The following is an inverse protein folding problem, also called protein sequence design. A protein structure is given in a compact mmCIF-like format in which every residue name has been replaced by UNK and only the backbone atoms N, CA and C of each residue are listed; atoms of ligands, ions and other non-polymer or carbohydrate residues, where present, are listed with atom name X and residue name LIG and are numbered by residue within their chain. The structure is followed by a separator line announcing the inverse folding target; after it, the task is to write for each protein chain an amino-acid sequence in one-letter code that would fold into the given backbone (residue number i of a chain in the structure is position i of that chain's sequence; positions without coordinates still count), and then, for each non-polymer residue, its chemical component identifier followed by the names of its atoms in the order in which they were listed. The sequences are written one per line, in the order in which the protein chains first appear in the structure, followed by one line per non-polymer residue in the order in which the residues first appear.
data_IF_588848253286
#
_entry.id   IF_588848253286
#
_cell.length_a   1.000
_cell.length_b   1.000
_cell.length_c   1.000
_cell.angle_alpha   90.00
_cell.angle_beta   90.00
_cell.angle_gamma   90.00
#
_symmetry.space_group_name_H-M   'P 1'
#
loop_
_entity.id
_entity.type
_entity.pdbx_description
1 polymer ?
#
# COMPACT_ATOMS: atom_id res chain seq x y z
N UNK A 1 43.75 -7.28 0.20
CA UNK A 1 42.13 -7.20 -0.57
C UNK A 1 40.93 -6.69 0.41
N UNK A 2 40.40 -5.63 -0.22
CA UNK A 2 39.25 -4.74 0.93
C UNK A 2 37.91 -5.50 1.06
N UNK A 3 37.58 -6.20 2.34
CA UNK A 3 36.77 -6.48 2.63
C UNK A 3 35.34 -5.92 2.50
N UNK A 4 33.95 -6.09 2.07
CA UNK A 4 32.87 -4.95 2.07
C UNK A 4 32.38 -4.28 3.31
N UNK A 5 32.77 -4.84 4.26
CA UNK A 5 32.36 -4.04 5.48
C UNK A 5 30.60 -3.71 5.45
N UNK A 6 30.49 -2.51 5.62
CA UNK A 6 29.31 -1.70 5.80
C UNK A 6 28.22 -2.19 4.30
N UNK A 7 28.92 -2.15 3.07
CA UNK A 7 28.14 -2.91 1.89
C UNK A 7 27.55 -4.29 1.97
N UNK A 8 27.97 -4.86 2.87
CA UNK A 8 27.20 -6.20 3.11
C UNK A 8 26.23 -6.09 3.47
N UNK A 9 25.91 -5.31 4.85
CA UNK A 9 24.29 -5.18 5.34
C UNK A 9 23.72 -4.52 4.57
N UNK A 10 24.18 -3.57 3.63
CA UNK A 10 23.07 -3.24 2.11
C UNK A 10 22.88 -4.20 1.19
N UNK A 11 24.08 -5.37 1.40
CA UNK A 11 23.36 -6.58 0.82
C UNK A 11 22.44 -7.64 1.19
N UNK A 12 22.37 -7.89 2.26
CA UNK A 12 21.59 -7.91 3.07
C UNK A 12 20.04 -7.61 3.17
N UNK A 13 19.98 -6.38 3.14
CA UNK A 13 18.97 -5.60 3.05
C UNK A 13 18.16 -5.57 1.73
N UNK A 14 18.75 -5.64 0.97
CA UNK A 14 18.59 -5.27 -0.53
C UNK A 14 18.69 -4.19 -1.33
N UNK A 15 19.59 -3.26 -0.70
CA UNK A 15 19.56 -1.47 -0.69
C UNK A 15 21.04 -1.56 -1.90
N UNK A 16 21.21 -2.27 -2.84
CA UNK A 16 22.12 -2.29 -3.42
C UNK A 16 21.67 -1.98 -5.06
N UNK A 17 22.14 -1.60 -5.68
CA UNK A 17 21.28 -1.98 -7.17
C UNK A 17 22.06 -3.27 -7.58
N UNK A 18 21.49 -3.74 -8.66
CA UNK A 18 21.67 -4.94 -9.26
C UNK A 18 23.20 -5.14 -9.33
N UNK A 19 23.83 -4.58 -10.24
CA UNK A 19 25.36 -4.33 -10.99
C UNK A 19 26.45 -4.40 -9.34
N UNK A 20 25.89 -3.14 -8.43
CA UNK A 20 26.61 -3.70 -7.03
C UNK A 20 26.31 -4.67 -6.23
N UNK A 21 25.03 -5.47 -6.50
CA UNK A 21 24.79 -6.75 -5.77
C UNK A 21 25.68 -8.06 -6.46
N UNK A 22 25.67 -7.81 -7.89
CA UNK A 22 26.58 -9.29 -8.72
C UNK A 22 28.16 -8.60 -7.92
N UNK A 23 28.79 -7.58 -8.46
CA UNK A 23 29.92 -7.41 -7.59
C UNK A 23 30.08 -8.04 -6.31
N UNK A 24 29.71 -7.16 -5.33
CA UNK A 24 29.36 -7.94 -4.51
C UNK A 24 29.10 -9.55 -4.02
N UNK A 25 28.82 -10.12 -4.43
CA UNK A 25 28.56 -11.66 -4.36
C UNK A 25 29.57 -12.19 -5.18
N UNK A 26 30.19 -11.77 -6.24
CA UNK A 26 31.40 -12.12 -6.91
C UNK A 26 33.03 -11.89 -6.01
N UNK A 27 32.76 -10.90 -5.18
CA UNK A 27 33.86 -10.98 -4.04
C UNK A 27 33.45 -11.58 -2.60
N UNK A 28 32.10 -12.02 -2.04
CA UNK A 28 31.73 -13.25 -1.29
C UNK A 28 32.27 -14.28 -1.92
N UNK A 29 31.82 -14.70 -3.23
CA UNK A 29 32.63 -16.09 -3.67
C UNK A 29 33.83 -16.41 -3.35
N UNK A 30 34.42 -15.30 -3.56
CA UNK A 30 36.07 -15.46 -3.33
C UNK A 30 36.71 -15.23 -1.99
N UNK A 31 36.20 -14.80 -1.00
CA UNK A 31 36.36 -14.31 0.09
C UNK A 31 35.89 -14.57 1.31
N UNK A 32 36.23 -15.88 1.90
CA UNK A 32 35.66 -16.77 2.91
C UNK A 32 35.25 -15.97 4.22
N UNK A 33 36.24 -14.80 4.52
CA UNK A 33 35.39 -14.02 5.75
C UNK A 33 34.05 -13.15 5.16
N UNK A 34 34.04 -12.85 4.34
CA UNK A 34 32.82 -11.66 3.76
C UNK A 34 31.46 -12.67 3.64
N UNK A 35 31.36 -14.15 3.30
CA UNK A 35 30.85 -15.69 3.02
C UNK A 35 30.46 -15.87 4.19
N UNK A 36 31.51 -15.60 5.59
CA UNK A 36 31.02 -15.99 6.72
C UNK A 36 30.39 -14.72 7.37
N UNK A 37 30.36 -13.64 7.41
CA UNK A 37 29.83 -12.39 7.57
C UNK A 37 28.63 -12.41 7.14
N UNK A 38 28.23 -12.81 6.02
CA UNK A 38 26.93 -12.64 4.82
C UNK A 38 26.67 -14.01 5.62
N UNK A 39 26.71 -14.94 5.50
CA UNK A 39 25.74 -16.25 6.38
C UNK A 39 25.43 -16.17 7.64
N UNK A 40 26.35 -15.59 8.73
CA UNK A 40 25.94 -14.72 10.04
C UNK A 40 24.71 -13.70 9.52
N UNK A 41 24.55 -12.63 8.71
CA UNK A 41 23.33 -11.73 9.09
C UNK A 41 22.67 -11.80 8.46
N UNK A 42 22.49 -13.33 7.12
CA UNK A 42 21.43 -13.75 6.76
C UNK A 42 20.84 -14.50 7.62
N UNK A 43 21.49 -15.52 8.99
CA UNK A 43 20.99 -16.12 9.91
C UNK A 43 20.44 -15.43 11.07
N UNK A 44 20.69 -14.09 11.38
CA UNK A 44 20.16 -13.28 12.27
C UNK A 44 18.82 -13.08 11.98
N UNK A 45 19.07 -12.28 10.33
CA UNK A 45 17.62 -11.42 9.92
C UNK A 45 16.61 -12.90 9.65
N UNK A 46 16.53 -14.41 9.61
CA UNK A 46 15.77 -14.92 9.84
C UNK A 46 15.03 -15.64 10.99
N UNK A 47 16.45 -15.29 11.61
CA UNK A 47 15.93 -15.41 13.38
C UNK A 47 14.85 -14.33 13.90
N UNK A 48 15.07 -13.06 13.04
CA UNK A 48 14.71 -11.70 13.93
C UNK A 48 12.92 -12.03 13.07
N UNK A 49 13.06 -12.51 11.88
CA UNK A 49 11.96 -12.58 10.95
C UNK A 49 10.86 -13.73 11.88
N UNK A 50 11.66 -14.44 12.32
CA UNK A 50 10.47 -15.61 12.84
C UNK A 50 10.59 -15.92 14.04
N UNK A 51 10.89 -14.77 15.00
CA UNK A 51 10.15 -14.19 16.32
C UNK A 51 8.81 -13.66 16.28
N UNK A 52 8.43 -14.46 16.85
CA UNK A 52 7.15 -14.44 16.98
C UNK A 52 6.56 -12.37 17.65
N UNK A 53 5.50 -12.20 17.76
CA UNK A 53 4.99 -11.04 18.68
C UNK A 53 5.10 -10.86 20.10
N UNK A 54 6.10 -10.03 20.93
CA UNK A 54 6.11 -10.20 22.16
C UNK A 54 4.70 -9.25 22.82
N UNK A 55 4.06 -10.12 23.15
CA UNK A 55 2.57 -9.83 23.88
C UNK A 55 3.37 -8.97 25.33
N UNK A 56 2.77 -7.53 25.38
CA UNK A 56 3.25 -6.55 26.42
C UNK A 56 2.19 -7.05 27.80
N UNK A 57 3.00 -7.40 28.44
CA UNK A 57 2.19 -7.52 30.13
C UNK A 57 1.10 -6.57 30.25
N UNK A 58 -0.09 -7.36 30.48
CA UNK A 58 -1.38 -7.04 30.56
C UNK A 58 -1.77 -6.06 31.42
N UNK A 59 -0.68 -5.49 32.41
CA UNK A 59 -0.50 -4.32 33.11
C UNK A 59 0.19 -3.41 32.73
N UNK A 60 0.53 -3.10 31.30
CA UNK A 60 2.02 -2.25 31.09
C UNK A 60 0.91 -1.12 30.70
N UNK A 61 -0.03 -0.87 30.68
CA UNK A 61 -0.43 0.31 30.39
C UNK A 61 -1.08 1.23 31.57
N UNK A 62 -1.44 0.50 32.89
CA UNK A 62 -1.57 0.92 34.16
C UNK A 62 -0.03 1.48 34.51
N UNK A 63 1.03 0.42 33.86
CA UNK A 63 2.48 1.20 35.00
C UNK A 63 2.51 2.45 34.27
N UNK A 64 2.45 2.62 32.94
CA UNK A 64 2.63 3.74 32.38
C UNK A 64 1.74 4.80 32.59
N UNK A 65 0.54 4.90 32.84
CA UNK A 65 0.01 5.67 33.61
C UNK A 65 0.44 6.33 34.80
N UNK A 66 0.55 5.36 35.66
CA UNK A 66 1.29 5.58 37.05
C UNK A 66 2.50 6.36 37.22
N UNK A 67 3.31 5.97 35.63
CA UNK A 67 4.67 6.79 35.93
C UNK A 67 4.24 7.98 34.99
N UNK A 68 3.21 8.47 34.28
CA UNK A 68 3.02 9.61 33.59
C UNK A 68 2.76 10.57 35.04
N UNK A 69 1.89 10.17 35.56
CA UNK A 69 1.04 10.84 37.09
C UNK A 69 2.15 11.24 37.88
N UNK A 70 3.52 11.06 37.95
CA UNK A 70 4.90 11.01 38.45
C UNK A 70 5.30 11.87 38.01
N UNK A 71 4.72 12.40 37.11
CA UNK A 71 5.61 13.69 36.20
C UNK A 71 5.34 14.93 36.57
N UNK A 72 6.22 15.83 37.40
CA UNK A 72 5.69 17.17 37.93
C UNK A 72 4.94 17.62 36.55
N UNK A 73 4.11 18.45 36.98
CA UNK A 73 3.46 19.78 36.58
C UNK A 73 4.58 21.00 35.65
N UNK A 74 4.84 20.59 34.28
CA UNK A 74 5.38 21.65 33.28
C UNK A 74 4.36 22.90 33.85
N UNK A 75 3.95 23.62 34.30
CA UNK A 75 3.36 24.87 34.79
C UNK A 75 4.35 25.67 35.12
N UNK A 76 4.94 26.67 33.91
CA UNK A 76 6.15 27.63 34.46
C UNK A 76 7.22 27.16 34.30
N UNK A 77 7.76 25.87 33.66
CA UNK A 77 8.70 25.55 33.25
C UNK A 77 9.12 25.93 31.81
N UNK A 78 10.45 27.08 31.74
CA UNK A 78 10.62 27.63 30.26
C UNK A 78 11.08 26.11 29.55
N UNK A 79 12.07 25.37 30.17
CA UNK A 79 12.41 24.60 29.22
C UNK A 79 11.67 23.74 28.55
N UNK A 80 10.32 23.43 29.39
CA UNK A 80 9.74 22.65 29.35
C UNK A 80 8.05 22.99 28.32
N UNK A 81 8.05 24.00 28.46
CA UNK A 81 6.76 25.38 27.88
C UNK A 81 6.79 24.60 26.31
N UNK A 82 5.93 24.31 25.57
CA UNK A 82 5.81 24.45 24.01
C UNK A 82 5.89 26.01 23.38
N UNK A 83 7.02 25.70 22.49
CA UNK A 83 7.28 26.90 22.04
C UNK A 83 6.21 27.67 21.26
N UNK A 84 6.28 28.76 21.59
CA UNK A 84 5.46 30.11 21.40
C UNK A 84 4.59 29.95 19.93
N UNK A 85 3.66 30.31 19.50
CA UNK A 85 3.44 30.36 18.38
C UNK A 85 3.91 31.68 17.04
N UNK A 86 4.54 32.12 18.11
CA UNK A 86 5.44 33.40 17.37
C UNK A 86 6.51 33.31 17.23
N UNK A 87 7.03 31.89 18.21
CA UNK A 87 8.67 32.11 17.70
C UNK A 87 9.62 31.43 16.69
N UNK A 88 10.38 32.26 15.65
CA UNK A 88 11.07 32.16 14.90
C UNK A 88 11.54 30.65 14.40
N UNK A 89 11.83 30.16 15.70
CA UNK A 89 12.71 28.84 15.16
C UNK A 89 12.46 27.55 15.49
N UNK A 90 10.59 27.96 16.26
CA UNK A 90 9.71 26.81 16.44
C UNK A 90 9.93 26.39 14.96
N UNK A 91 10.00 25.15 14.35
CA UNK A 91 9.11 24.51 13.47
C UNK A 91 7.84 23.70 13.98
N UNK A 92 7.21 24.19 12.88
CA UNK A 92 5.27 23.65 13.34
C UNK A 92 6.10 21.99 12.80
N UNK A 93 5.99 21.24 13.72
CA UNK A 93 5.93 19.65 13.45
C UNK A 93 4.22 19.07 13.70
N UNK A 94 3.64 19.02 12.76
CA UNK A 94 2.55 18.64 12.47
C UNK A 94 2.90 17.14 12.71
N UNK A 95 2.49 16.88 14.26
CA UNK A 95 2.81 15.04 14.61
C UNK A 95 1.59 14.66 13.98
N UNK A 96 1.33 13.55 13.22
CA UNK A 96 0.59 12.64 12.51
C UNK A 96 -0.13 12.04 14.02
N UNK A 97 -1.28 12.76 14.38
CA UNK A 97 -2.38 11.91 15.34
C UNK A 97 -3.36 10.82 14.55
N UNK A 98 -2.39 9.75 14.39
CA UNK A 98 -3.12 8.38 14.23
C UNK A 98 -2.30 7.16 14.62
N UNK A 99 -2.77 5.62 14.39
CA UNK A 99 -1.92 4.51 14.99
C UNK A 99 -0.54 5.09 14.17
N UNK A 100 0.69 4.83 14.78
CA UNK A 100 1.83 4.90 14.44
C UNK A 100 2.23 3.05 14.06
N UNK A 101 1.67 3.57 13.09
CA UNK A 101 2.53 1.92 11.76
C UNK A 101 4.39 2.18 11.16
N UNK A 102 4.51 1.25 11.93
CA UNK A 102 6.73 1.32 11.69
C UNK A 102 7.09 1.36 10.62
N UNK A 103 5.46 1.98 8.95
CA UNK A 103 6.19 2.15 8.27
C UNK A 103 7.15 3.44 7.67
N UNK A 104 8.72 3.08 7.70
CA UNK A 104 9.12 4.02 7.29
C UNK A 104 9.61 4.12 6.04
N UNK A 105 8.92 5.52 5.71
CA UNK A 105 8.80 6.08 4.41
C UNK A 105 10.01 6.72 3.76
N UNK A 106 10.55 6.19 2.87
CA UNK A 106 11.78 6.66 1.99
C UNK A 106 10.95 8.37 1.30
N UNK A 107 11.60 9.61 2.06
CA UNK A 107 11.77 10.60 2.21
C UNK A 107 11.49 11.18 0.66
N UNK A 108 10.18 10.93 -0.09
CA UNK A 108 9.91 11.72 -1.34
C UNK A 108 10.54 13.30 -1.26
N UNK A 109 11.27 13.93 -1.67
CA UNK A 109 11.43 15.27 -1.31
C UNK A 109 9.90 16.33 -2.02
N UNK A 110 9.28 16.79 -0.99
CA UNK A 110 8.59 17.50 -1.37
C UNK A 110 9.35 18.93 -2.07
N UNK A 111 9.56 19.40 -2.88
CA UNK A 111 9.94 20.34 -3.44
C UNK A 111 8.67 21.00 -3.31
N UNK A 112 8.91 22.07 -2.46
CA UNK A 112 7.64 23.18 -1.84
C UNK A 112 8.04 23.99 -3.21
N UNK A 113 7.85 23.98 -4.02
CA UNK A 113 7.23 25.38 -5.44
C UNK A 113 6.51 26.61 -5.17
N UNK A 114 6.92 27.69 -4.16
CA UNK A 114 6.43 28.86 -3.75
C UNK A 114 5.62 29.32 -4.87
N UNK A 115 5.11 29.60 -5.64
CA UNK A 115 3.96 30.22 -6.37
C UNK A 115 3.46 31.51 -5.96
N UNK A 116 4.01 32.55 -6.52
CA UNK A 116 3.74 33.51 -6.82
C UNK A 116 2.44 34.14 -7.82
N UNK A 117 1.72 34.69 -6.19
CA UNK A 117 0.21 35.04 -7.02
C UNK A 117 -0.19 35.78 -8.18
N UNK A 118 -0.14 35.82 -9.45
CA UNK A 118 -0.91 37.07 -10.09
C UNK A 118 -1.68 36.48 -10.80
N UNK A 119 -3.23 36.42 -11.18
CA UNK A 119 -3.89 37.31 -11.83
C UNK A 119 -5.33 36.17 -12.59
N UNK A 120 -6.64 36.12 -12.13
CA UNK A 120 -7.64 35.41 -12.53
C UNK A 120 -7.48 34.35 -13.25
N UNK A 121 -8.40 32.98 -12.63
CA UNK A 121 -8.83 32.15 -14.12
C UNK A 121 -7.64 31.37 -14.76
N UNK A 122 -6.38 32.35 -15.07
CA UNK A 122 -5.37 31.07 -15.60
C UNK A 122 -4.28 30.53 -14.68
N UNK A 123 -4.61 30.96 -13.14
CA UNK A 123 -3.56 30.43 -12.05
C UNK A 123 -4.68 29.17 -11.81
N UNK A 124 -5.59 29.72 -11.41
CA UNK A 124 -7.10 28.63 -10.75
C UNK A 124 -6.56 27.28 -11.97
N UNK A 125 -6.79 27.13 -13.31
CA UNK A 125 -6.42 26.14 -14.43
C UNK A 125 -5.19 25.27 -13.93
N UNK A 126 -4.00 26.40 -14.03
CA UNK A 126 -2.70 25.67 -14.06
C UNK A 126 -2.65 24.89 -12.42
N UNK A 127 -3.39 25.53 -11.74
CA UNK A 127 -3.31 24.58 -10.42
C UNK A 127 -3.85 23.69 -10.20
N UNK A 128 -5.16 23.73 -10.53
CA UNK A 128 -5.69 22.73 -10.90
C UNK A 128 -5.35 21.57 -11.64
N UNK A 129 -4.88 22.06 -13.11
CA UNK A 129 -4.12 20.96 -13.96
C UNK A 129 -2.57 19.82 -13.00
N UNK A 130 -2.17 21.07 -12.37
CA UNK A 130 -1.09 20.44 -11.57
C UNK A 130 -1.29 19.80 -10.10
N UNK A 131 -2.23 19.65 -9.52
CA UNK A 131 -3.50 19.20 -8.80
C UNK A 131 -3.74 17.85 -9.35
N UNK A 132 -4.19 18.20 -10.48
CA UNK A 132 -4.50 16.79 -11.45
C UNK A 132 -3.67 15.30 -12.00
N UNK A 133 -2.31 16.14 -11.77
CA UNK A 133 -1.24 15.60 -11.98
C UNK A 133 -1.75 13.80 -11.11
N UNK A 134 -2.04 12.69 -11.56
CA UNK A 134 -1.84 11.62 -10.74
C UNK A 134 -0.86 11.08 -10.31
N UNK A 135 -0.51 10.80 -9.15
CA UNK A 135 0.64 9.94 -8.58
C UNK A 135 1.40 8.83 -9.68
N UNK A 136 2.59 8.84 -9.64
CA UNK A 136 3.09 7.89 -10.15
C UNK A 136 3.01 6.75 -9.16
N UNK A 137 2.88 5.46 -9.58
CA UNK A 137 3.07 4.16 -8.87
C UNK A 137 3.86 3.10 -9.35
N UNK A 138 4.83 3.14 -8.64
CA UNK A 138 6.14 2.00 -9.09
C UNK A 138 5.39 0.76 -8.47
N UNK A 139 5.14 -0.24 -9.20
CA UNK A 139 4.88 -1.68 -8.01
C UNK A 139 6.46 -2.18 -7.46
N UNK A 140 6.37 -3.26 -6.50
CA UNK A 140 7.07 -3.73 -6.03
C UNK A 140 7.24 -4.90 -7.09
N UNK A 141 9.00 -5.15 -7.31
CA UNK A 141 9.44 -6.09 -7.84
C UNK A 141 10.51 -7.52 -7.28
N UNK A 142 10.21 -6.94 -5.80
CA UNK A 142 11.06 -7.91 -4.99
C UNK A 142 9.85 -9.39 -5.15
N UNK A 143 10.84 -10.37 -5.29
CA UNK A 143 10.02 -12.04 -5.30
C UNK A 143 9.63 -11.71 -4.25
N UNK A 144 9.81 -11.61 -2.82
CA UNK A 144 9.41 -11.65 -1.16
C UNK A 144 7.95 -10.81 -0.89
N UNK A 145 7.42 -10.02 -2.13
CA UNK A 145 6.53 -9.20 -1.67
C UNK A 145 5.07 -9.73 -2.24
N UNK A 146 5.02 -10.75 -3.46
CA UNK A 146 3.61 -11.50 -3.12
C UNK A 146 3.37 -12.69 -2.63
N UNK A 147 4.47 -13.16 -1.86
CA UNK A 147 4.13 -14.14 -0.69
C UNK A 147 4.10 -13.35 0.62
N UNK A 148 4.43 -12.13 0.94
CA UNK A 148 3.95 -11.52 2.12
C UNK A 148 2.65 -10.60 1.82
N UNK A 149 2.40 -10.54 0.90
CA UNK A 149 0.72 -10.21 0.47
C UNK A 149 0.02 -11.56 0.52
N UNK A 150 -0.13 -12.06 0.19
CA UNK A 150 -0.60 -13.78 0.10
C UNK A 150 -0.68 -13.98 1.57
N UNK A 151 0.37 -14.43 2.37
CA UNK A 151 0.14 -14.63 4.06
C UNK A 151 -0.58 -13.93 4.42
N UNK A 152 -0.74 -12.45 4.30
CA UNK A 152 -1.37 -11.18 4.90
C UNK A 152 -2.71 -12.02 4.65
N UNK A 153 -3.06 -12.20 3.27
CA UNK A 153 -4.59 -12.52 2.99
C UNK A 153 -5.31 -13.83 3.76
N UNK A 154 -4.18 -14.32 3.88
CA UNK A 154 -4.66 -16.34 4.42
C UNK A 154 -5.69 -16.02 5.44
N UNK A 155 -6.57 -16.86 5.27
CA UNK A 155 -7.94 -16.08 5.94
C UNK A 155 -7.41 -16.84 7.72
N UNK A 156 -7.49 -15.54 8.32
CA UNK A 156 -7.89 -15.59 9.90
C UNK A 156 -8.98 -15.74 9.81
N UNK A 157 -9.38 -17.26 10.11
CA UNK A 157 -10.64 -17.82 10.32
C UNK A 157 -11.20 -17.47 11.27
N UNK A 158 -12.47 -16.59 11.00
CA UNK A 158 -13.07 -16.00 12.48
C UNK A 158 -12.96 -14.56 12.28
N UNK A 159 -13.83 -13.78 11.26
CA UNK A 159 -14.30 -12.43 11.53
C UNK A 159 -14.85 -11.93 10.24
N UNK A 160 -16.32 -11.21 10.40
CA UNK A 160 -16.90 -10.88 9.96
C UNK A 160 -16.58 -9.99 8.50
N UNK A 161 -16.92 -10.05 7.72
CA UNK A 161 -16.54 -8.75 6.50
C UNK A 161 -17.55 -7.81 6.55
N UNK A 162 -16.25 -6.76 7.18
CA UNK A 162 -17.23 -5.10 8.17
C UNK A 162 -16.54 -4.41 6.93
N UNK A 163 -17.66 -3.90 6.35
CA UNK A 163 -17.15 -2.63 5.14
C UNK A 163 -17.88 -1.64 5.82
N UNK A 164 -17.09 -0.24 6.07
CA UNK A 164 -17.35 0.99 6.31
C UNK A 164 -17.97 0.81 7.96
N UNK A 165 -17.52 0.07 8.75
CA UNK A 165 -17.86 0.19 10.26
C UNK A 165 -19.09 0.03 10.58
N UNK A 166 -20.25 -0.40 9.62
CA UNK A 166 -21.26 -0.82 10.73
C UNK A 166 -21.32 -2.40 10.86
N UNK A 167 -21.21 -3.14 12.19
CA UNK A 167 -21.79 -4.25 12.75
C UNK A 167 -23.34 -4.46 11.88
N UNK A 168 -23.08 -5.12 11.45
CA UNK A 168 -24.54 -6.09 10.98
C UNK A 168 -24.56 -7.39 12.41
N UNK A 169 -25.46 -6.77 13.00
CA UNK A 169 -25.53 -7.62 14.71
C UNK A 169 -26.36 -8.81 13.57
N UNK A 170 -25.60 -10.10 13.99
CA UNK A 170 -26.54 -11.34 13.62
C UNK A 170 -27.53 -11.70 14.62
N UNK A 171 -28.89 -11.54 14.05
CA UNK A 171 -29.97 -12.17 15.31
C UNK A 171 -29.43 -13.36 15.24
N UNK A 172 -29.72 -13.54 16.68
CA UNK A 172 -29.60 -15.14 17.29
C UNK A 172 -31.14 -15.94 16.32
N UNK A 173 -30.78 -17.46 16.11
CA UNK A 173 -31.31 -18.10 15.97
C UNK A 173 -32.52 -18.30 15.06
N UNK A 174 -32.31 -18.24 13.66
CA UNK A 174 -33.23 -18.66 12.80
C UNK A 174 -32.96 -19.26 11.72
N UNK A 175 -33.09 -20.12 11.65
CA UNK A 175 -33.00 -21.49 10.27
C UNK A 175 -33.76 -20.95 9.38
N UNK A 176 -32.70 -20.19 8.20
CA UNK A 176 -33.08 -19.23 7.02
C UNK A 176 -31.85 -19.34 6.07
N UNK A 177 -32.27 -20.10 5.02
CA UNK A 177 -31.56 -19.94 4.08
C UNK A 177 -31.31 -19.08 3.19
N UNK A 178 -30.30 -17.98 3.54
CA UNK A 178 -30.33 -16.71 2.93
C UNK A 178 -28.74 -17.23 2.67
N UNK A 179 -28.08 -16.85 1.46
CA UNK A 179 -26.54 -17.22 0.96
C UNK A 179 -26.00 -15.89 1.11
N UNK A 180 -24.57 -16.61 1.97
CA UNK A 180 -23.22 -15.59 2.64
C UNK A 180 -23.09 -15.11 1.04
N UNK A 181 -23.31 -15.47 -0.19
CA UNK A 181 -22.80 -15.33 -1.35
C UNK A 181 -22.49 -13.95 -1.51
N UNK A 182 -24.14 -13.21 -1.64
CA UNK A 182 -24.40 -12.10 -1.92
C UNK A 182 -24.04 -10.40 -1.22
N UNK A 183 -22.86 -11.10 -0.04
CA UNK A 183 -22.57 -10.21 0.88
C UNK A 183 -21.17 -9.49 0.61
N UNK A 184 -20.49 -10.23 -0.71
CA UNK A 184 -19.45 -9.68 -1.56
C UNK A 184 -19.80 -9.10 -2.50
N UNK A 185 -20.89 -9.31 -3.17
CA UNK A 185 -21.55 -8.99 -4.48
C UNK A 185 -22.10 -7.34 -4.10
N UNK A 186 -22.47 -7.63 -2.75
CA UNK A 186 -23.36 -6.20 -2.61
C UNK A 186 -21.92 -5.03 -2.10
N UNK A 187 -21.45 -5.75 -0.87
CA UNK A 187 -19.90 -4.95 -1.07
C UNK A 187 -19.04 -4.23 -2.13
N UNK A 188 -18.76 -5.18 -3.01
CA UNK A 188 -18.33 -4.69 -4.28
C UNK A 188 -19.13 -3.16 -4.97
N UNK A 189 -20.33 -3.46 -4.64
CA UNK A 189 -21.33 -2.64 -5.57
C UNK A 189 -20.88 -1.08 -5.10
N UNK A 190 -20.61 -1.09 -3.43
CA UNK A 190 -20.96 -0.39 -2.62
C UNK A 190 -20.15 0.58 -2.82
N UNK A 191 -18.20 -0.10 -2.72
CA UNK A 191 -17.19 0.31 -3.55
C UNK A 191 -16.97 0.76 -4.70
N UNK A 192 -17.80 0.37 -5.79
CA UNK A 192 -18.18 0.97 -7.14
C UNK A 192 -18.68 2.26 -6.88
N UNK A 193 -19.77 2.60 -6.24
CA UNK A 193 -20.65 3.41 -5.64
C UNK A 193 -20.11 4.54 -5.53
N UNK A 194 -18.86 4.38 -4.32
CA UNK A 194 -17.75 5.17 -3.82
C UNK A 194 -16.63 5.70 -5.07
N UNK A 195 -16.60 4.96 -6.11
CA UNK A 195 -15.57 5.77 -7.21
C UNK A 195 -14.37 4.14 -7.18
N UNK A 196 -14.15 3.09 -6.67
CA UNK A 196 -13.49 2.34 -6.86
C UNK A 196 -13.75 1.64 -7.97
N UNK A 197 -12.72 0.98 -8.72
CA UNK A 197 -12.96 0.35 -10.00
C UNK A 197 -13.81 -1.33 -9.65
N UNK A 198 -13.16 -1.80 -9.38
CA UNK A 198 -13.74 -3.04 -8.91
C UNK A 198 -13.70 -4.42 -9.55
N UNK A 199 -13.52 -5.23 -9.35
CA UNK A 199 -13.96 -6.26 -10.24
C UNK A 199 -15.48 -7.12 -10.41
N UNK A 200 -16.56 -6.07 -11.04
CA UNK A 200 -17.85 -5.88 -11.14
C UNK A 200 -18.28 -6.40 -12.46
N UNK A 201 -18.87 -7.92 -12.34
CA UNK A 201 -19.51 -8.72 -11.88
C UNK A 201 -17.95 -9.65 -11.34
N UNK A 202 -18.33 -10.05 -10.18
CA UNK A 202 -17.07 -10.64 -10.15
C UNK A 202 -17.35 -12.32 -11.01
N UNK A 203 -16.55 -12.66 -11.42
CA UNK A 203 -16.13 -13.68 -11.95
C UNK A 203 -16.85 -15.31 -11.26
N UNK A 204 -17.16 -16.40 -11.92
CA UNK A 204 -17.86 -17.14 -11.51
C UNK A 204 -16.71 -18.33 -10.04
N UNK A 205 -17.30 -18.79 -9.51
CA UNK A 205 -15.82 -19.15 -8.46
C UNK A 205 -14.97 -18.29 -7.55
N UNK A 206 -15.51 -17.01 -7.68
CA UNK A 206 -14.53 -16.08 -6.69
C UNK A 206 -15.38 -15.49 -5.24
N UNK A 207 -14.88 -15.34 -3.99
CA UNK A 207 -16.01 -15.13 -3.39
C UNK A 207 -14.88 -14.13 -2.20
N UNK A 208 -15.73 -12.84 -2.25
CA UNK A 208 -14.86 -11.46 -1.18
C UNK A 208 -14.91 -12.22 0.14
N UNK A 209 -13.50 -12.25 0.90
CA UNK A 209 -13.11 -12.96 1.50
C UNK A 209 -13.31 -11.48 3.30
N UNK A 210 -12.05 -10.85 2.45
CA UNK A 210 -11.85 -9.39 3.56
C UNK A 210 -11.87 -8.44 2.56
N UNK A 211 -12.49 -6.91 2.64
CA UNK A 211 -12.10 -5.95 2.31
C UNK A 211 -11.18 -4.59 3.18
N UNK A 212 -10.33 -4.18 3.09
CA UNK A 212 -9.28 -2.75 3.51
C UNK A 212 -9.69 -1.97 2.59
N UNK A 213 -10.31 -1.05 3.06
CA UNK A 213 -10.30 0.59 2.49
C UNK A 213 -9.24 1.23 3.33
N UNK A 214 -8.37 2.13 3.04
CA UNK A 214 -7.91 3.37 3.11
C UNK A 214 -8.11 4.50 2.33
N UNK A 215 -9.18 5.12 2.03
CA UNK A 215 -9.50 6.31 1.60
C UNK A 215 -8.46 7.46 1.33
N UNK A 216 -8.24 7.59 2.74
CA UNK A 216 -7.06 8.97 2.69
C UNK A 216 -6.06 8.57 1.92
N UNK A 217 -5.80 7.13 1.72
CA UNK A 217 -4.19 7.25 0.95
C UNK A 217 -4.52 6.47 -0.61
N UNK A 218 -6.03 6.66 -0.59
CA UNK A 218 -6.32 5.81 -1.49
C UNK A 218 -5.95 4.45 -2.43
N UNK A 219 -5.87 3.87 -1.08
CA UNK A 219 -5.86 2.46 -1.62
C UNK A 219 -6.71 1.75 -1.20
N UNK A 220 -7.17 0.77 -2.04
CA UNK A 220 -8.04 -0.59 -1.12
C UNK A 220 -7.61 -1.66 -1.53
N UNK A 221 -7.44 -2.72 -0.80
CA UNK A 221 -7.55 -3.94 -0.42
C UNK A 221 -8.61 -4.97 -0.47
N UNK A 222 -8.64 -5.72 -1.55
CA UNK A 222 -10.03 -7.22 -1.67
C UNK A 222 -9.13 -8.50 -1.58
N UNK A 223 -9.49 -9.23 -0.35
CA UNK A 223 -9.16 -10.61 -0.21
C UNK A 223 -10.02 -11.25 -0.89
N UNK A 224 -9.78 -12.10 -1.66
CA UNK A 224 -10.65 -13.11 -2.64
C UNK A 224 -10.46 -14.35 -2.42
N UNK A 225 -10.81 -15.61 -1.93
CA UNK A 225 -11.11 -16.96 -2.66
C UNK A 225 -11.05 -17.05 -3.79
N UNK A 226 -10.44 -17.60 -4.34
CA UNK A 226 -10.22 -17.93 -5.61
C UNK A 226 -10.34 -19.37 -6.01
N UNK A 227 -10.92 -19.92 -7.23
CA UNK A 227 -11.18 -21.63 -7.93
C UNK A 227 -9.28 -21.96 -7.39
N UNK A 228 -8.85 -23.15 -6.82
CA UNK A 228 -7.83 -23.63 -6.41
C UNK A 228 -7.04 -22.94 -5.86
N UNK A 229 -7.40 -21.51 -5.01
CA UNK A 229 -6.39 -21.02 -4.29
C UNK A 229 -6.91 -19.40 -3.24
N UNK A 230 -5.76 -18.59 -3.73
CA UNK A 230 -6.24 -17.24 -3.08
C UNK A 230 -5.86 -16.13 -4.15
N UNK A 231 -6.48 -15.16 -3.89
CA UNK A 231 -6.15 -13.80 -5.07
C UNK A 231 -6.15 -12.42 -3.98
N UNK A 232 -5.60 -11.57 -4.00
CA UNK A 232 -5.86 -10.36 -3.69
C UNK A 232 -5.20 -9.35 -4.37
N UNK A 233 -6.23 -8.19 -4.56
CA UNK A 233 -6.40 -7.60 -5.25
C UNK A 233 -6.15 -5.86 -4.68
N UNK A 234 -5.10 -5.45 -5.02
CA UNK A 234 -4.53 -3.95 -4.47
C UNK A 234 -5.25 -2.98 -5.83
N UNK A 235 -5.96 -1.99 -5.79
CA UNK A 235 -6.42 -0.67 -6.58
C UNK A 235 -5.89 0.64 -5.86
N UNK A 236 -5.07 1.11 -6.71
CA UNK A 236 -4.20 2.72 -6.18
C UNK A 236 -4.48 3.30 -7.08
N UNK A 237 -5.31 4.60 -6.44
CA UNK A 237 -4.90 5.75 -7.66
C UNK A 237 -3.84 6.33 -7.70
N UNK A 238 -3.79 6.81 -9.31
CA UNK A 238 -2.40 6.80 -10.13
C UNK A 238 -2.35 6.77 -11.46
N UNK A 239 -0.65 6.48 -11.87
CA UNK A 239 -0.35 5.99 -13.06
C UNK A 239 0.65 5.22 -13.14
N UNK A 240 0.68 4.21 -13.68
CA UNK A 240 1.71 2.95 -13.85
C UNK A 240 2.84 3.41 -14.30
N UNK A 241 3.69 3.12 -13.39
CA UNK A 241 5.21 3.50 -14.06
C UNK A 241 5.91 2.23 -14.77
N UNK A 242 5.18 2.78 -16.35
CA UNK A 242 5.75 1.69 -17.21
C UNK A 242 6.88 1.67 -17.38
N UNK A 243 7.97 2.59 -17.32
CA UNK A 243 9.49 2.78 -17.25
C UNK A 243 9.68 1.82 -16.28
N UNK A 244 9.58 1.79 -15.02
CA UNK A 244 10.17 0.46 -14.37
C UNK A 244 9.77 -0.52 -14.97
N UNK A 245 8.73 -1.23 -15.10
CA UNK A 245 8.66 -2.08 -15.84
C UNK A 245 8.75 -2.51 -17.16
N UNK A 246 10.22 -1.98 -17.80
CA UNK A 246 10.56 -1.68 -18.84
C UNK A 246 11.20 -3.41 -19.36
N UNK A 247 10.75 -3.94 -20.15
CA UNK A 247 11.24 -5.25 -21.21
C UNK A 247 11.08 -6.40 -19.99
N UNK A 248 10.39 -6.18 -19.24
CA UNK A 248 9.28 -7.22 -18.41
C UNK A 248 8.31 -7.75 -19.54
N UNK A 249 7.87 -9.04 -19.17
CA UNK A 249 6.88 -10.03 -19.52
C UNK A 249 5.04 -9.17 -20.02
N UNK A 250 4.49 -8.96 -20.88
CA UNK A 250 2.87 -8.49 -20.63
C UNK A 250 2.18 -9.48 -21.83
N UNK A 251 1.07 -9.19 -21.02
CA UNK A 251 0.21 -10.43 -21.24
C UNK A 251 -1.57 -9.57 -21.60
N UNK A 252 -1.71 -9.90 -22.91
CA UNK A 252 -3.37 -9.25 -23.22
C UNK A 252 -4.16 -10.40 -22.40
N UNK A 253 -5.62 -9.17 -22.00
CA UNK A 253 -6.50 -10.09 -21.36
C UNK A 253 -7.69 -8.94 -21.38
N UNK A 254 -8.16 -9.02 -23.00
CA UNK A 254 -9.43 -8.98 -23.50
C UNK A 254 -9.22 -7.18 -23.56
N UNK A 255 -8.32 -6.75 -24.43
CA UNK A 255 -7.43 -5.47 -24.79
C UNK A 255 -7.12 -4.36 -23.29
N UNK A 256 -6.72 -5.56 -22.26
CA UNK A 256 -5.87 -4.95 -21.26
C UNK A 256 -4.58 -5.37 -21.24
N UNK A 257 -3.43 -4.17 -21.66
CA UNK A 257 -2.26 -4.94 -21.36
C UNK A 257 -1.74 -5.21 -20.07
N UNK A 258 -1.66 -6.43 -19.54
CA UNK A 258 -1.29 -6.56 -18.44
C UNK A 258 0.60 -6.68 -18.12
N UNK A 259 1.23 -6.49 -16.83
CA UNK A 259 2.53 -6.68 -16.91
C UNK A 259 2.84 -7.76 -15.66
N UNK A 260 3.56 -8.41 -16.21
CA UNK A 260 3.61 -10.23 -15.50
C UNK A 260 4.82 -9.89 -14.81
N UNK A 261 4.89 -9.63 -13.23
CA UNK A 261 5.90 -9.44 -12.48
C UNK A 261 6.78 -10.89 -12.18
N UNK A 262 5.68 -11.87 -11.69
CA UNK A 262 5.94 -13.30 -11.51
C UNK A 262 5.11 -14.12 -11.80
N UNK A 263 5.08 -15.27 -12.28
CA UNK A 263 4.26 -16.59 -12.63
C UNK A 263 3.83 -17.23 -11.36
N UNK A 264 4.74 -17.37 -10.20
CA UNK A 264 4.70 -18.62 -9.27
C UNK A 264 4.80 -17.74 -7.94
N UNK A 265 4.07 -17.44 -7.16
CA UNK A 265 2.85 -17.30 -7.90
C UNK A 265 2.51 -16.25 -8.57
N UNK A 266 1.31 -16.19 -9.35
CA UNK A 266 1.07 -14.62 -10.06
C UNK A 266 1.16 -13.69 -9.37
N UNK A 267 2.18 -12.43 -9.88
CA UNK A 267 1.76 -11.25 -9.75
C UNK A 267 1.68 -10.20 -10.43
N UNK A 268 0.46 -9.48 -11.15
CA UNK A 268 0.14 -8.84 -12.11
C UNK A 268 -0.51 -7.44 -12.14
N UNK A 269 0.15 -6.56 -12.60
CA UNK A 269 -0.20 -5.36 -13.03
C UNK A 269 -0.13 -4.50 -13.98
N UNK A 270 -1.85 -4.00 -13.73
CA UNK A 270 -1.80 -3.01 -15.62
C UNK A 270 -2.97 -1.86 -14.97
N UNK A 271 -2.86 -0.96 -15.75
CA UNK A 271 -3.64 0.44 -15.54
C UNK A 271 -5.25 0.31 -16.42
N UNK A 272 -6.12 0.63 -15.77
CA UNK A 272 -7.35 1.09 -16.14
C UNK A 272 -8.04 2.13 -15.15
N UNK A 273 -8.09 3.17 -16.22
CA UNK A 273 -8.21 4.57 -16.56
C UNK A 273 -7.98 5.16 -15.32
N UNK A 274 -7.82 5.94 -14.02
CA UNK A 274 -6.86 6.51 -13.29
C UNK A 274 -6.46 5.57 -12.24
N UNK A 275 -6.67 4.60 -12.65
CA UNK A 275 -6.61 3.32 -11.10
C UNK A 275 -5.23 2.62 -11.90
N UNK A 276 -4.29 2.01 -10.93
CA UNK A 276 -3.40 1.11 -11.03
C UNK A 276 -3.70 -0.47 -10.24
N UNK A 277 -4.00 -1.26 -10.97
CA UNK A 277 -4.62 -2.39 -10.05
C UNK A 277 -3.39 -3.48 -10.31
N UNK A 278 -3.04 -3.93 -8.78
CA UNK A 278 -1.99 -5.04 -8.35
C UNK A 278 -2.68 -6.62 -7.89
N UNK A 279 -2.49 -7.23 -8.94
CA UNK A 279 -3.12 -8.50 -8.26
C UNK A 279 -2.00 -9.73 -7.87
N UNK A 280 -1.92 -10.30 -6.98
CA UNK A 280 -1.05 -11.31 -6.07
C UNK A 280 -2.47 -12.23 -5.90
N UNK A 281 -2.06 -13.63 -6.84
CA UNK A 281 -2.68 -14.65 -6.95
C UNK A 281 -1.70 -16.03 -6.84
N UNK A 282 -2.53 -17.30 -6.11
CA UNK A 282 -1.71 -18.70 -6.02
C UNK A 282 -2.87 -19.27 -6.18
N UNK A 283 -2.84 -19.22 -7.73
CA UNK A 283 -3.95 -19.78 -8.60
C UNK A 283 -3.35 -20.12 -10.34
N UNK A 284 -4.53 -20.75 -10.88
CA UNK A 284 -4.53 -20.86 -12.48
C UNK A 284 -4.45 -19.51 -13.32
N UNK A 285 -3.46 -19.37 -14.43
CA UNK A 285 -3.31 -18.59 -15.13
C UNK A 285 -4.15 -18.20 -15.94
N UNK A 286 -5.22 -19.00 -16.42
CA UNK A 286 -6.81 -19.04 -16.42
C UNK A 286 -7.64 -18.10 -15.51
N UNK A 287 -7.54 -18.69 -14.12
CA UNK A 287 -8.61 -18.02 -13.07
C UNK A 287 -7.79 -16.40 -13.09
N UNK A 288 -6.64 -16.32 -13.06
CA UNK A 288 -6.19 -14.92 -13.06
C UNK A 288 -6.69 -13.86 -14.02
N UNK A 289 -6.61 -14.67 -15.81
CA UNK A 289 -7.51 -14.16 -16.57
C UNK A 289 -8.67 -13.26 -16.85
N UNK A 290 -10.16 -14.61 -16.38
CA UNK A 290 -10.74 -14.12 -15.64
C UNK A 290 -11.49 -13.09 -14.86
N UNK A 291 -10.59 -12.74 -13.51
CA UNK A 291 -10.45 -11.61 -12.34
C UNK A 291 -9.85 -10.66 -13.45
N UNK A 292 -8.97 -10.34 -14.08
CA UNK A 292 -8.41 -9.63 -14.72
C UNK A 292 -9.36 -8.83 -15.81
N UNK A 293 -10.51 -9.73 -16.82
CA UNK A 293 -11.32 -9.56 -17.66
C UNK A 293 -12.66 -9.12 -16.92
N UNK A 294 -13.18 -8.56 -15.61
CA UNK A 294 -13.63 -8.62 -14.48
C UNK A 294 -13.80 -6.99 -14.31
N UNK A 295 -12.79 -6.11 -14.52
CA UNK A 295 -12.39 -4.81 -14.43
C UNK A 295 -12.42 -4.22 -15.62
N UNK A 296 -13.07 -3.02 -16.06
CA UNK A 296 -13.25 -2.32 -16.93
C UNK A 296 -11.99 -1.95 -17.55
N UNK A 297 -12.39 -2.20 -18.83
CA UNK A 297 -11.18 -1.91 -20.13
C UNK A 297 -11.65 -0.07 -20.04
N UNK A 298 -10.45 0.72 -19.11
CA UNK A 298 -10.42 2.34 -19.20
C UNK A 298 -9.09 2.67 -19.61
N UNK A 299 -9.38 3.55 -20.97
CA UNK A 299 -7.72 3.98 -20.80
C UNK A 299 -7.72 5.18 -19.85
N UNK A 300 -5.80 5.60 -19.35
CA UNK A 300 -6.12 6.75 -19.08
C UNK A 300 -6.12 7.97 -19.73
N UNK A 301 -7.10 9.34 -19.50
CA UNK A 301 -7.24 10.10 -20.11
C UNK A 301 -6.50 11.35 -19.70
N UNK A 302 -4.94 11.36 -20.58
CA UNK A 302 -3.94 12.31 -20.06
C UNK A 302 -4.25 13.95 -20.71
N UNK A 303 -5.50 14.11 -21.22
CA UNK A 303 -6.32 15.06 -21.51
C UNK A 303 -5.99 16.15 -21.43
N UNK A 304 -5.93 17.53 -21.27
CA UNK A 304 -6.27 19.00 -20.38
C UNK A 304 -6.89 18.75 -19.63
N UNK A 305 -8.54 18.46 -20.09
CA UNK A 305 -9.84 18.99 -19.76
C UNK A 305 -10.22 17.48 -18.20
N UNK A 306 -9.15 16.84 -18.68
CA UNK A 306 -9.68 15.76 -17.46
C UNK A 306 -8.28 15.71 -16.85
N UNK A 307 -6.79 16.48 -16.77
CA UNK A 307 -6.62 16.74 -15.28
C UNK A 307 -7.05 18.11 -14.81
N UNK A 308 -7.85 19.31 -15.80
CA UNK A 308 -8.60 19.78 -14.55
C UNK A 308 -9.18 18.84 -13.82
N UNK A 309 -10.65 18.26 -14.44
CA UNK A 309 -11.73 17.75 -13.23
C UNK A 309 -10.88 17.11 -12.36
N UNK A 310 -10.17 16.44 -12.92
CA UNK A 310 -9.09 15.74 -11.23
C UNK A 310 -8.42 16.51 -10.61
N UNK A 311 -8.38 17.70 -11.03
CA UNK A 311 -7.36 18.63 -9.78
C UNK A 311 -8.66 19.22 -8.82
N UNK A 312 -9.86 19.33 -9.81
CA UNK A 312 -11.03 19.81 -9.16
C UNK A 312 -11.78 19.06 -7.91
N UNK A 313 -11.76 17.45 -8.37
CA UNK A 313 -12.26 16.70 -7.43
C UNK A 313 -11.51 16.77 -6.32
N UNK A 314 -9.95 16.67 -6.40
CA UNK A 314 -8.84 16.44 -5.56
C UNK A 314 -9.48 17.57 -4.63
N UNK A 315 -9.66 19.16 -4.67
CA UNK A 315 -9.74 20.41 -4.10
C UNK A 315 -10.83 20.31 -3.11
N UNK A 316 -11.80 19.77 -3.81
CA UNK A 316 -13.74 19.93 -3.70
C UNK A 316 -13.49 18.53 -2.21
N UNK A 317 -12.66 17.85 -2.33
CA UNK A 317 -12.82 16.09 -1.34
C UNK A 317 -11.83 16.78 -0.56
N UNK A 318 -10.38 17.74 -0.65
CA UNK A 318 -9.53 18.30 0.96
C UNK A 318 -10.89 19.71 1.40
N UNK A 319 -11.96 20.25 1.14
CA UNK A 319 -12.70 21.24 0.82
C UNK A 319 -13.95 20.92 2.17
N UNK A 320 -14.60 19.61 1.26
CA UNK A 320 -15.57 18.93 2.16
C UNK A 320 -15.19 18.17 3.70
N UNK A 321 -14.05 18.36 4.08
CA UNK A 321 -13.72 17.43 5.43
C UNK A 321 -13.50 18.51 6.51
N UNK A 322 -13.96 19.46 6.45
CA UNK A 322 -14.31 20.10 7.79
C UNK A 322 -15.30 20.71 8.38
#
# INVERSE_FOLDING_TARGET
MTHLGSRLSALVDGQLSPAEAERALEHVACCPRCAAELSAARAARRALSAAGPVEPAPDLAARLLALSAQIPPTDGDPLRAAPAPSDPWAVPATLPRGAWSGEVRRGSLRRRVVGLVVGGVGVAAVGLFALGESPLVTPDLHRSDPLTVLAQAAPRATGALVVGGARTDAPDGGSGGGTVADGGASALAALAAQGWTCPTPLPEGFRVADVRDDARRGVLEIDLEAPGGEAVVREQTGLLDTSALAGGETWDVDGRRVHVLSEAPWHVVWQSGDTVIDVVADTEQETVAALVAAFPARDYDAGVPARISRGWTTMTGALGTS
#
